data_IF_613753966945
#
_entry.id   IF_613753966945
#
_cell.length_a   1.000
_cell.length_b   1.000
_cell.length_c   1.000
_cell.angle_alpha   90.00
_cell.angle_beta   90.00
_cell.angle_gamma   90.00
#
_symmetry.space_group_name_H-M   'P 1'
#
loop_
_entity.id
_entity.type
_entity.pdbx_description
1 polymer ?
#
# COMPACT_ATOMS: atom_id res chain seq x y z
N UNK A 1 -73.98 -21.63 -68.53
CA UNK A 1 -74.21 -20.00 -67.09
C UNK A 1 -73.07 -20.41 -66.06
N UNK A 2 -72.21 -19.50 -66.19
CA UNK A 2 -70.92 -19.16 -65.03
C UNK A 2 -71.02 -19.75 -64.03
N UNK A 3 -69.72 -20.49 -63.51
CA UNK A 3 -69.70 -20.51 -62.00
C UNK A 3 -68.03 -20.14 -62.35
N UNK A 4 -67.36 -18.88 -61.54
CA UNK A 4 -65.77 -19.48 -61.22
C UNK A 4 -65.41 -19.66 -60.15
N UNK A 5 -64.45 -19.83 -60.72
CA UNK A 5 -63.83 -20.81 -58.89
C UNK A 5 -62.58 -20.19 -58.96
N UNK A 6 -62.35 -18.88 -58.03
CA UNK A 6 -61.09 -18.90 -57.24
C UNK A 6 -60.46 -19.26 -56.49
N UNK A 7 -59.10 -19.65 -56.54
CA UNK A 7 -58.07 -19.97 -55.88
C UNK A 7 -57.61 -19.09 -54.52
N UNK A 8 -57.98 -19.88 -53.20
CA UNK A 8 -57.06 -19.36 -52.38
C UNK A 8 -55.72 -19.87 -51.75
N UNK A 9 -54.61 -19.07 -51.94
CA UNK A 9 -53.34 -20.02 -50.94
C UNK A 9 -53.69 -20.01 -49.80
N UNK A 10 -53.17 -20.78 -49.13
CA UNK A 10 -52.61 -20.74 -47.89
C UNK A 10 -51.17 -21.05 -47.10
N UNK A 11 -50.86 -20.04 -46.48
CA UNK A 11 -49.78 -19.73 -46.57
C UNK A 11 -49.72 -20.29 -45.08
N UNK A 12 -48.44 -21.77 -44.74
CA UNK A 12 -48.24 -22.01 -43.43
C UNK A 12 -47.45 -21.50 -42.44
N UNK A 13 -47.29 -20.39 -41.91
CA UNK A 13 -46.27 -20.16 -40.79
C UNK A 13 -46.12 -20.84 -39.94
N UNK A 14 -44.81 -21.11 -39.91
CA UNK A 14 -44.27 -22.05 -38.53
C UNK A 14 -43.68 -20.85 -37.68
N UNK A 15 -43.86 -20.82 -36.28
CA UNK A 15 -43.09 -20.02 -35.38
C UNK A 15 -41.44 -20.23 -35.05
N UNK A 16 -40.92 -19.30 -35.32
CA UNK A 16 -39.28 -19.68 -34.98
C UNK A 16 -39.24 -19.18 -33.31
N UNK A 17 -38.63 -19.83 -32.68
CA UNK A 17 -38.69 -20.40 -31.39
C UNK A 17 -37.23 -19.49 -31.36
N UNK A 18 -37.60 -18.82 -30.76
CA UNK A 18 -35.79 -17.81 -30.15
C UNK A 18 -35.62 -18.06 -29.22
N UNK A 19 -34.77 -18.81 -28.91
CA UNK A 19 -34.04 -19.40 -27.64
C UNK A 19 -33.00 -18.24 -27.03
N UNK A 20 -33.72 -17.51 -26.30
CA UNK A 20 -32.55 -16.21 -26.17
C UNK A 20 -32.05 -17.08 -24.61
N UNK A 21 -30.90 -17.14 -25.01
CA UNK A 21 -29.59 -17.46 -24.25
C UNK A 21 -29.15 -16.65 -23.48
N UNK A 22 -29.73 -16.02 -21.99
CA UNK A 22 -29.79 -14.58 -21.21
C UNK A 22 -27.99 -15.17 -20.75
N UNK A 23 -26.81 -14.48 -21.58
CA UNK A 23 -25.63 -14.60 -20.72
C UNK A 23 -25.75 -13.41 -20.19
N UNK A 24 -25.75 -13.24 -19.01
CA UNK A 24 -25.95 -12.31 -17.94
C UNK A 24 -24.62 -12.54 -17.23
N UNK A 25 -23.87 -11.62 -17.82
CA UNK A 25 -22.75 -11.05 -17.60
C UNK A 25 -23.17 -9.86 -17.00
N UNK A 26 -23.17 -10.19 -15.71
CA UNK A 26 -23.37 -9.44 -14.43
C UNK A 26 -22.26 -8.80 -14.16
N UNK A 27 -22.25 -7.30 -15.19
CA UNK A 27 -21.00 -6.18 -14.75
C UNK A 27 -21.08 -6.38 -13.22
N UNK A 28 -19.79 -5.54 -12.52
CA UNK A 28 -19.51 -5.59 -11.07
C UNK A 28 -19.79 -4.22 -10.87
N UNK A 29 -20.82 -3.91 -9.89
CA UNK A 29 -21.51 -2.37 -9.86
C UNK A 29 -19.96 -2.07 -8.79
N UNK A 30 -19.88 -0.79 -9.98
CA UNK A 30 -18.59 0.25 -9.21
C UNK A 30 -18.89 0.61 -7.53
N UNK A 31 -18.52 0.59 -6.75
CA UNK A 31 -18.78 0.99 -5.64
C UNK A 31 -18.46 2.57 -5.42
N UNK A 32 -19.38 3.71 -5.76
CA UNK A 32 -19.03 4.90 -5.82
C UNK A 32 -19.02 5.63 -3.89
N UNK A 33 -17.49 6.82 -3.95
CA UNK A 33 -16.84 6.62 -3.04
C UNK A 33 -18.22 7.80 -2.24
N UNK A 34 -18.90 7.78 -1.17
CA UNK A 34 -19.52 7.96 -0.13
C UNK A 34 -19.15 9.78 0.13
N UNK A 35 -19.73 10.89 -0.15
CA UNK A 35 -19.92 12.16 0.11
C UNK A 35 -20.18 12.01 1.85
N UNK A 36 -18.60 12.55 2.41
CA UNK A 36 -18.76 12.78 3.91
C UNK A 36 -18.38 13.95 4.18
N UNK A 37 -18.88 14.54 5.64
CA UNK A 37 -18.67 15.69 5.97
C UNK A 37 -16.96 16.16 6.60
N UNK A 38 -16.73 17.27 6.50
CA UNK A 38 -15.19 17.51 7.01
C UNK A 38 -14.34 17.03 5.82
N UNK A 39 -12.90 17.41 6.03
CA UNK A 39 -11.50 17.15 4.95
C UNK A 39 -10.63 16.45 5.86
N UNK A 40 -9.55 16.77 4.72
CA UNK A 40 -8.03 15.81 5.58
C UNK A 40 -7.54 17.01 6.77
N UNK A 41 -7.63 18.57 6.76
CA UNK A 41 -7.10 19.43 7.56
C UNK A 41 -8.23 19.33 8.74
N UNK A 42 -9.50 19.56 8.29
CA UNK A 42 -9.96 20.01 9.79
C UNK A 42 -11.19 18.77 10.06
N UNK A 43 -10.91 17.08 9.92
CA UNK A 43 -11.14 16.20 10.65
C UNK A 43 -12.33 15.97 9.53
N UNK A 44 -13.13 14.24 9.68
CA UNK A 44 -13.74 14.14 8.59
C UNK A 44 -14.94 13.90 10.23
N UNK A 45 -16.31 14.02 9.83
CA UNK A 45 -17.57 14.27 10.66
C UNK A 45 -17.75 12.89 11.17
N UNK A 46 -17.56 11.77 10.55
CA UNK A 46 -18.32 10.00 10.65
C UNK A 46 -17.50 9.37 9.52
N UNK A 47 -17.83 8.18 10.56
CA UNK A 47 -17.54 7.28 9.26
C UNK A 47 -18.56 6.54 8.32
N UNK A 48 -18.48 6.75 6.96
CA UNK A 48 -19.96 6.03 5.94
C UNK A 48 -19.61 5.07 6.25
N UNK A 49 -21.44 4.09 6.25
CA UNK A 49 -21.33 2.86 5.41
C UNK A 49 -20.64 2.82 4.39
N UNK A 50 -20.10 1.63 3.83
CA UNK A 50 -19.90 1.30 2.55
C UNK A 50 -20.17 -0.21 2.27
N UNK A 51 -20.89 -0.16 1.11
CA UNK A 51 -21.22 -1.35 0.23
C UNK A 51 -20.69 -2.87 0.54
N UNK A 52 -20.61 -3.58 1.00
CA UNK A 52 -19.74 -4.87 1.24
C UNK A 52 -18.63 -4.79 1.75
N UNK A 53 -18.74 -4.15 2.72
CA UNK A 53 -17.90 -3.69 4.37
C UNK A 53 -18.76 -3.99 5.31
N UNK A 54 -18.31 -4.69 6.58
CA UNK A 54 -18.60 -4.17 7.60
C UNK A 54 -17.82 -3.27 8.40
N UNK A 55 -18.32 -2.46 8.76
CA UNK A 55 -18.01 -1.32 9.69
C UNK A 55 -17.66 -1.84 11.10
N UNK A 56 -16.96 -2.02 11.49
CA UNK A 56 -16.52 -2.44 13.24
C UNK A 56 -16.15 -1.12 13.57
N UNK A 57 -16.73 -0.67 14.21
CA UNK A 57 -16.52 0.40 15.08
C UNK A 57 -15.76 0.24 16.43
N UNK A 58 -15.82 -1.08 16.97
CA UNK A 58 -14.89 -1.38 18.23
C UNK A 58 -14.42 -2.69 18.17
N UNK A 59 -13.83 -2.39 16.96
CA UNK A 59 -12.39 -3.23 16.79
C UNK A 59 -11.65 -3.65 18.42
N UNK A 60 -11.43 -4.75 18.62
CA UNK A 60 -10.21 -4.51 20.05
C UNK A 60 -8.74 -4.69 19.67
N UNK A 61 -8.45 -3.76 20.44
CA UNK A 61 -6.97 -3.56 21.16
C UNK A 61 -6.58 -4.65 21.94
N UNK A 62 -5.24 -5.77 21.35
CA UNK A 62 -4.63 -6.67 22.58
C UNK A 62 -4.20 -5.51 23.86
N UNK A 63 -4.91 -5.70 24.88
CA UNK A 63 -3.93 -5.11 26.38
C UNK A 63 -5.01 -3.55 26.69
N UNK A 64 -5.87 -3.56 26.14
CA UNK A 64 -6.51 -1.74 26.84
C UNK A 64 -8.20 -2.24 26.62
N UNK A 65 -8.57 -1.11 26.70
CA UNK A 65 -9.99 -1.04 27.03
C UNK A 65 -10.37 -0.27 25.36
N UNK A 66 -9.45 0.30 24.95
CA UNK A 66 -9.57 0.95 23.62
C UNK A 66 -9.19 -0.05 22.29
N UNK A 67 -10.30 0.57 21.80
CA UNK A 67 -11.20 0.02 20.16
C UNK A 67 -10.94 0.85 19.03
N UNK A 68 -10.63 0.38 17.93
CA UNK A 68 -10.52 1.08 16.66
C UNK A 68 -11.51 0.89 15.54
N UNK A 69 -11.79 1.72 14.83
CA UNK A 69 -12.53 1.62 13.92
C UNK A 69 -11.82 0.61 12.17
N UNK A 70 -12.58 -0.10 11.88
CA UNK A 70 -12.35 -1.02 10.93
C UNK A 70 -13.24 -1.39 9.95
N UNK A 71 -13.16 -1.21 8.65
CA UNK A 71 -13.52 -2.03 7.96
C UNK A 71 -13.07 -3.05 7.09
N UNK A 72 -13.94 -4.12 7.19
CA UNK A 72 -13.69 -5.48 6.41
C UNK A 72 -14.26 -5.66 5.47
N UNK A 73 -14.07 -6.42 4.35
CA UNK A 73 -15.23 -7.32 3.53
C UNK A 73 -16.32 -8.01 4.55
N UNK A 74 -17.69 -7.69 3.97
CA UNK A 74 -18.72 -8.33 4.93
C UNK A 74 -18.81 -9.90 3.63
N UNK A 75 -19.50 -10.73 4.59
CA UNK A 75 -20.33 -12.07 4.19
C UNK A 75 -18.73 -13.27 4.28
N UNK A 76 -17.52 -12.39 4.94
CA UNK A 76 -16.38 -13.89 4.34
C UNK A 76 -16.59 -14.86 5.21
N UNK A 77 -16.44 -16.09 4.46
CA UNK A 77 -16.17 -17.77 4.61
C UNK A 77 -14.90 -17.64 4.91
N UNK A 78 -14.50 -17.37 6.45
CA UNK A 78 -13.28 -17.31 6.92
C UNK A 78 -12.44 -18.40 6.75
N UNK A 79 -13.19 -19.51 6.34
CA UNK A 79 -11.93 -21.10 5.94
C UNK A 79 -11.69 -21.13 4.52
N UNK A 80 -12.11 -20.16 3.66
CA UNK A 80 -12.48 -19.97 2.53
C UNK A 80 -10.68 -19.04 1.85
N UNK A 81 -10.38 -17.83 2.76
CA UNK A 81 -9.59 -16.97 2.79
C UNK A 81 -8.02 -17.65 3.02
N UNK A 82 -7.27 -17.35 1.33
CA UNK A 82 -6.39 -17.31 1.25
C UNK A 82 -5.43 -16.59 1.42
N UNK A 83 -6.34 -15.23 1.68
CA UNK A 83 -5.50 -13.98 1.47
C UNK A 83 -5.99 -12.78 2.24
N UNK A 84 -5.34 -12.07 2.66
CA UNK A 84 -5.75 -10.68 3.36
C UNK A 84 -5.22 -9.94 2.43
N UNK A 85 -5.31 -8.43 2.51
CA UNK A 85 -5.44 -7.33 2.15
C UNK A 85 -5.32 -6.26 2.75
N UNK A 86 -4.20 -5.43 4.13
CA UNK A 86 -4.31 -4.65 4.78
C UNK A 86 -4.33 -3.86 3.99
N UNK A 87 -5.35 -2.09 4.09
CA UNK A 87 -4.96 -0.99 3.48
C UNK A 87 -5.40 0.35 4.07
N UNK A 88 -4.49 1.15 4.35
CA UNK A 88 -5.17 2.09 4.86
C UNK A 88 -5.34 3.09 4.68
N UNK A 89 -6.16 4.51 5.26
CA UNK A 89 -6.24 5.51 3.96
C UNK A 89 -4.54 6.16 4.08
N UNK A 90 -5.03 6.61 3.43
CA UNK A 90 -3.87 8.21 2.72
C UNK A 90 -2.74 9.26 3.96
N UNK A 91 -2.73 10.50 3.51
CA UNK A 91 -2.34 11.54 4.59
C UNK A 91 -3.70 12.19 4.91
N UNK A 92 -4.98 11.99 3.70
CA UNK A 92 -6.22 12.39 4.66
C UNK A 92 -7.04 11.57 5.27
N UNK A 93 -6.69 10.46 5.57
CA UNK A 93 -7.48 9.32 6.96
C UNK A 93 -8.91 9.20 6.08
N UNK A 94 -8.95 9.47 4.67
CA UNK A 94 -10.60 8.42 4.20
C UNK A 94 -9.91 7.23 3.78
N UNK A 95 -10.09 5.91 5.21
CA UNK A 95 -9.57 4.57 4.93
C UNK A 95 -10.76 3.70 4.29
N UNK A 96 -12.21 4.21 4.27
CA UNK A 96 -13.55 3.95 3.31
C UNK A 96 -12.71 4.10 1.97
N UNK A 97 -12.54 4.91 1.29
CA UNK A 97 -11.84 5.65 0.07
C UNK A 97 -11.04 4.30 -0.42
N UNK A 98 -10.21 4.22 0.82
CA UNK A 98 -9.00 3.45 -0.11
C UNK A 98 -9.70 1.61 0.13
N UNK A 99 -10.37 1.11 0.87
CA UNK A 99 -11.20 0.11 1.00
C UNK A 99 -11.82 -0.06 -0.32
N UNK A 100 -12.44 1.19 -1.01
CA UNK A 100 -13.53 1.31 -2.28
C UNK A 100 -12.80 0.99 -2.86
N UNK A 101 -11.54 1.73 -3.44
CA UNK A 101 -10.39 1.27 -4.05
C UNK A 101 -10.17 0.35 -4.34
N UNK A 102 -9.60 -0.57 -3.45
CA UNK A 102 -9.11 -2.23 -3.29
C UNK A 102 -10.38 -2.66 -4.12
N UNK A 103 -11.35 -2.98 -3.38
CA UNK A 103 -12.65 -3.41 -3.47
C UNK A 103 -13.08 -3.41 -5.45
N UNK A 104 -13.09 -2.19 -5.75
CA UNK A 104 -13.47 -2.02 -7.35
C UNK A 104 -12.28 -2.95 -8.04
N UNK A 105 -11.51 -2.40 -7.52
CA UNK A 105 -10.28 -3.03 -8.43
C UNK A 105 -10.14 -4.37 -8.39
N UNK A 106 -10.62 -5.12 -7.33
CA UNK A 106 -10.81 -6.84 -7.06
C UNK A 106 -11.80 -6.82 -8.10
N UNK A 107 -12.61 -6.45 -7.77
CA UNK A 107 -13.72 -6.48 -9.20
C UNK A 107 -13.51 -7.05 -9.91
N UNK A 108 -13.08 -6.09 -10.45
CA UNK A 108 -12.65 -5.61 -12.13
C UNK A 108 -11.63 -7.16 -12.03
N UNK A 109 -10.67 -7.08 -11.57
CA UNK A 109 -9.82 -7.88 -11.57
C UNK A 109 -10.63 -9.40 -12.11
N UNK A 110 -11.22 -9.53 -10.73
CA UNK A 110 -11.90 -10.97 -11.31
C UNK A 110 -12.82 -11.10 -12.48
N UNK A 111 -13.47 -9.68 -12.56
CA UNK A 111 -14.17 -10.36 -14.49
C UNK A 111 -13.50 -10.36 -15.49
N UNK A 112 -11.80 -9.39 -15.78
CA UNK A 112 -11.29 -10.01 -16.72
C UNK A 112 -10.19 -11.27 -16.49
N UNK A 113 -10.16 -11.50 -14.82
CA UNK A 113 -9.03 -12.90 -14.81
C UNK A 113 -9.63 -13.53 -14.29
N UNK A 114 -9.82 -15.31 -14.72
CA UNK A 114 -10.83 -16.09 -14.26
C UNK A 114 -9.88 -16.85 -12.87
N UNK A 115 -8.03 -16.80 -13.40
CA UNK A 115 -7.64 -17.04 -12.19
C UNK A 115 -7.32 -16.32 -10.67
N UNK A 116 -7.97 -15.27 -10.58
CA UNK A 116 -8.45 -14.16 -9.62
C UNK A 116 -9.78 -14.51 -8.88
N UNK A 117 -10.00 -15.55 -7.52
CA UNK A 117 -10.71 -15.61 -7.06
C UNK A 117 -11.64 -14.57 -6.14
N UNK A 118 -12.18 -13.86 -6.06
CA UNK A 118 -12.31 -12.41 -5.06
C UNK A 118 -13.30 -12.68 -3.81
N UNK A 119 -13.44 -14.57 -3.66
CA UNK A 119 -14.25 -14.37 -2.49
C UNK A 119 -13.32 -15.59 -1.68
N UNK A 120 -11.86 -16.08 -1.80
CA UNK A 120 -11.15 -15.71 -1.02
C UNK A 120 -10.05 -14.79 -0.80
N UNK A 121 -10.41 -13.73 -1.13
CA UNK A 121 -9.38 -12.21 -0.70
C UNK A 121 -10.51 -11.71 0.47
N UNK A 122 -9.97 -11.26 1.62
CA UNK A 122 -10.55 -10.46 2.43
C UNK A 122 -9.50 -8.95 2.26
N UNK A 123 -10.09 -8.20 2.22
CA UNK A 123 -10.01 -6.83 2.49
C UNK A 123 -10.06 -5.69 3.67
N UNK A 124 -9.17 -5.52 4.10
CA UNK A 124 -9.11 -4.62 5.48
C UNK A 124 -8.60 -3.45 5.31
N UNK A 125 -9.41 -2.33 6.09
CA UNK A 125 -8.81 -0.75 6.41
C UNK A 125 -9.21 -0.32 7.71
N UNK A 126 -7.86 -0.26 8.01
CA UNK A 126 -8.08 0.25 9.91
C UNK A 126 -7.95 1.54 9.85
N UNK A 127 -9.23 2.23 10.24
CA UNK A 127 -8.97 4.13 10.43
C UNK A 127 -8.48 4.38 11.58
N UNK A 128 -7.32 5.17 11.07
CA UNK A 128 -6.34 5.87 11.64
C UNK A 128 -6.91 6.91 11.94
N UNK A 129 -7.59 7.48 13.17
CA UNK A 129 -7.97 9.06 13.27
C UNK A 129 -6.88 9.90 13.80
N UNK A 130 -6.92 11.01 13.51
CA UNK A 130 -6.17 11.83 14.59
C UNK A 130 -7.30 13.16 14.94
N UNK A 131 -6.65 13.60 15.90
CA UNK A 131 -7.16 14.69 17.11
C UNK A 131 -8.44 15.88 15.91
N UNK A 132 -8.17 16.37 14.93
CA UNK A 132 -9.25 16.92 14.22
C UNK A 132 -10.41 16.29 14.04
N UNK A 133 -10.63 14.43 13.40
CA UNK A 133 -11.42 13.46 13.04
C UNK A 133 -11.95 14.06 14.54
N UNK A 134 -11.33 13.24 15.62
CA UNK A 134 -12.62 13.28 17.23
C UNK A 134 -13.29 14.81 16.88
N UNK A 135 -12.44 15.63 17.09
CA UNK A 135 -13.25 17.15 16.89
C UNK A 135 -14.22 17.59 16.30
N UNK A 136 -13.97 17.03 14.87
CA UNK A 136 -15.08 16.80 13.82
C UNK A 136 -16.33 15.63 14.16
N UNK A 137 -16.25 15.14 14.59
CA UNK A 137 -17.20 13.67 15.29
C UNK A 137 -17.08 12.32 14.62
N UNK A 138 -16.11 11.71 14.03
CA UNK A 138 -15.41 10.48 13.36
C UNK A 138 -15.17 9.75 14.53
N UNK A 139 -15.18 9.97 15.42
CA UNK A 139 -14.52 9.17 16.84
C UNK A 139 -15.95 8.74 17.85
N UNK A 140 -15.83 8.26 18.52
CA UNK A 140 -16.25 8.12 19.86
C UNK A 140 -15.25 7.96 20.72
N UNK A 141 -15.90 7.96 22.42
CA UNK A 141 -14.97 8.28 23.58
C UNK A 141 -13.79 6.84 24.11
N UNK A 142 -14.40 5.75 23.33
CA UNK A 142 -13.39 4.65 23.50
C UNK A 142 -12.29 4.29 22.08
N UNK A 143 -12.58 4.79 21.36
CA UNK A 143 -11.97 4.71 19.92
C UNK A 143 -10.64 5.07 19.94
N UNK A 144 -9.13 5.05 19.09
CA UNK A 144 -7.91 5.33 19.33
C UNK A 144 -7.95 6.17 18.53
N UNK A 145 -7.10 7.87 18.38
CA UNK A 145 -6.07 8.27 17.37
C UNK A 145 -5.44 9.18 17.86
N UNK A 146 -4.45 9.49 17.16
CA UNK A 146 -2.91 10.06 16.81
C UNK A 146 -3.30 11.43 16.69
N UNK A 147 -1.60 11.57 16.73
CA UNK A 147 -1.28 13.04 15.60
C UNK A 147 -1.58 12.89 14.24
N UNK A 148 -1.72 14.33 13.63
CA UNK A 148 -2.16 13.87 12.11
C UNK A 148 -0.79 12.64 11.29
N UNK A 149 0.53 13.16 11.69
CA UNK A 149 1.42 12.64 11.93
C UNK A 149 1.95 11.28 12.19
N UNK A 150 1.57 11.07 13.74
CA UNK A 150 2.02 9.97 14.74
C UNK A 150 1.13 8.88 14.05
N UNK A 151 0.28 8.45 13.44
CA UNK A 151 0.09 7.42 13.25
C UNK A 151 0.42 6.12 12.43
N UNK A 152 1.26 7.37 11.08
CA UNK A 152 1.76 6.83 10.11
C UNK A 152 3.34 7.01 10.38
N UNK A 153 3.80 6.90 11.27
CA UNK A 153 5.13 7.36 12.32
C UNK A 153 5.43 6.16 13.50
N UNK A 154 4.24 5.35 13.62
CA UNK A 154 4.15 4.31 14.52
C UNK A 154 4.40 4.57 16.34
N UNK A 155 3.96 6.15 16.63
CA UNK A 155 4.02 6.64 17.98
C UNK A 155 2.82 6.43 18.21
N UNK A 156 2.56 6.92 19.64
CA UNK A 156 1.59 6.12 20.68
C UNK A 156 0.62 7.31 20.50
N UNK A 157 -0.72 6.42 20.33
CA UNK A 157 -1.95 7.36 20.26
C UNK A 157 -2.41 8.19 21.50
N UNK A 158 -2.65 9.03 21.08
CA UNK A 158 -3.00 10.51 21.94
C UNK A 158 -4.50 10.08 23.07
N UNK A 159 -5.38 9.39 22.44
CA UNK A 159 -6.00 9.03 24.13
C UNK A 159 -7.20 7.76 22.87
N UNK A 160 -7.92 7.30 23.68
CA UNK A 160 -9.01 8.20 24.97
C UNK A 160 -8.36 8.05 25.92
N UNK A 161 -7.17 6.85 26.05
CA UNK A 161 -6.01 6.89 27.34
C UNK A 161 -4.91 6.89 26.91
N UNK A 162 -3.87 8.33 26.48
CA UNK A 162 -2.37 8.17 26.44
C UNK A 162 -1.69 7.44 27.63
N UNK A 163 -1.94 6.92 28.46
CA UNK A 163 -1.03 6.29 29.43
C UNK A 163 -1.17 4.57 29.20
N UNK A 164 -1.92 4.40 28.30
CA UNK A 164 -2.05 3.02 27.60
C UNK A 164 -0.95 2.71 26.62
N UNK A 165 -0.46 3.86 26.25
CA UNK A 165 1.26 3.95 25.38
C UNK A 165 0.78 2.62 23.96
N UNK A 166 -0.29 3.19 23.57
CA UNK A 166 -1.01 2.23 22.25
C UNK A 166 -0.01 2.78 21.01
N UNK A 167 0.93 1.83 20.42
CA UNK A 167 1.61 2.26 19.16
C UNK A 167 0.35 1.96 18.02
N UNK A 168 0.42 2.95 16.86
CA UNK A 168 -0.07 2.43 15.49
C UNK A 168 0.80 0.68 15.10
N UNK A 169 1.78 0.85 15.06
CA UNK A 169 2.41 -0.40 15.23
C UNK A 169 1.91 -1.74 15.32
N UNK A 170 1.19 -1.27 17.32
CA UNK A 170 0.73 -2.52 17.99
C UNK A 170 -0.76 -2.72 17.50
N UNK A 171 -1.75 -2.25 16.97
CA UNK A 171 -2.03 -2.10 16.06
C UNK A 171 -2.30 -3.04 14.73
N UNK A 172 -1.14 -3.36 14.11
CA UNK A 172 -1.04 -3.83 12.77
C UNK A 172 -0.46 -5.04 13.69
N UNK A 173 0.22 -5.28 14.66
CA UNK A 173 0.40 -6.49 14.93
C UNK A 173 -0.86 -7.67 15.42
N UNK A 174 -2.15 -6.54 15.88
CA UNK A 174 -3.34 -7.11 16.64
C UNK A 174 -3.56 -7.39 14.79
N UNK A 175 -3.97 -7.11 14.16
CA UNK A 175 -4.86 -7.04 12.67
C UNK A 175 -3.57 -8.56 12.14
N UNK A 176 -2.49 -8.61 12.25
CA UNK A 176 -1.81 -9.53 11.89
C UNK A 176 -1.97 -11.12 12.70
N UNK A 177 -2.16 -10.86 13.74
CA UNK A 177 -2.68 -11.51 14.77
C UNK A 177 -4.06 -12.63 14.77
N UNK A 178 -5.13 -11.42 14.22
CA UNK A 178 -6.37 -11.93 13.49
C UNK A 178 -5.90 -12.59 12.18
N UNK A 179 -5.23 -11.97 11.39
CA UNK A 179 -5.30 -12.88 9.81
C UNK A 179 -4.74 -14.33 10.00
N UNK A 180 -3.97 -14.49 11.03
CA UNK A 180 -2.71 -15.46 11.17
C UNK A 180 -3.58 -16.68 12.13
N UNK A 181 -4.22 -16.22 13.15
CA UNK A 181 -4.75 -16.94 13.69
C UNK A 181 -5.49 -18.47 12.61
N UNK A 182 -4.58 -19.61 12.85
CA UNK A 182 -5.23 -20.43 12.34
C UNK A 182 -6.63 -21.49 12.20
N UNK A 183 -7.13 -20.80 13.40
CA UNK A 183 -8.23 -21.80 14.14
C UNK A 183 -9.46 -21.18 13.38
N UNK A 184 -9.35 -19.57 13.16
CA UNK A 184 -10.18 -18.85 12.23
C UNK A 184 -10.14 -18.76 10.51
N UNK A 185 -8.87 -19.19 10.15
CA UNK A 185 -7.91 -18.79 8.84
C UNK A 185 -7.33 -19.90 8.83
N UNK A 186 -7.69 -21.56 8.38
CA UNK A 186 -6.75 -22.13 8.22
C UNK A 186 -6.26 -22.55 7.19
N UNK A 187 -6.91 -21.49 6.05
CA UNK A 187 -6.31 -21.78 4.78
C UNK A 187 -5.52 -20.41 4.58
N UNK A 188 -4.84 -19.51 5.22
CA UNK A 188 -4.68 -17.81 5.12
C UNK A 188 -2.85 -18.56 4.58
N UNK A 189 -2.56 -17.73 3.14
CA UNK A 189 -1.30 -17.93 3.18
C UNK A 189 -0.30 -16.79 2.76
N UNK A 190 -1.16 -15.73 2.76
CA UNK A 190 -0.50 -14.15 2.60
C UNK A 190 -1.71 -12.98 3.38
N UNK A 191 -0.60 -12.27 4.01
CA UNK A 191 -1.42 -10.81 4.57
C UNK A 191 -0.55 -9.87 4.25
N UNK A 192 -0.70 -9.46 2.97
CA UNK A 192 -0.63 -7.99 2.05
C UNK A 192 -1.14 -6.73 2.62
N UNK A 193 -0.07 -6.22 2.87
CA UNK A 193 0.13 -4.84 3.46
C UNK A 193 0.33 -3.77 2.34
N UNK A 194 -0.74 -3.10 1.57
CA UNK A 194 -0.92 -2.41 0.48
C UNK A 194 -0.88 -1.25 0.80
N UNK A 195 -0.34 -0.17 0.43
CA UNK A 195 -0.51 1.02 0.55
C UNK A 195 -0.23 2.26 -0.66
N UNK A 196 -0.53 3.09 -0.47
CA UNK A 196 0.14 4.67 -1.13
C UNK A 196 0.59 5.95 0.14
N UNK A 197 1.14 6.71 -0.33
CA UNK A 197 1.32 8.06 0.29
C UNK A 197 2.14 8.20 1.51
N UNK A 198 1.41 8.65 2.69
CA UNK A 198 1.54 8.25 4.21
C UNK A 198 1.16 6.48 4.20
N UNK A 199 0.57 5.82 3.95
CA UNK A 199 0.23 4.69 4.00
C UNK A 199 1.62 3.86 4.46
N UNK A 200 1.92 3.94 2.64
CA UNK A 200 3.18 3.37 2.41
C UNK A 200 4.58 3.81 3.42
N UNK A 201 4.85 5.20 3.62
CA UNK A 201 5.62 5.71 4.95
C UNK A 201 5.32 4.53 5.72
N UNK A 202 4.02 4.27 6.42
CA UNK A 202 3.12 3.57 7.89
C UNK A 202 4.07 2.14 7.81
N UNK A 203 3.27 1.58 6.45
CA UNK A 203 3.76 -0.14 6.40
C UNK A 203 5.88 -0.35 5.60
N UNK A 204 6.14 0.81 5.22
CA UNK A 204 7.80 0.80 5.02
C UNK A 204 8.45 0.45 6.48
N UNK A 205 8.20 1.49 7.26
CA UNK A 205 8.58 2.06 8.92
C UNK A 205 8.21 0.54 9.58
N UNK A 206 7.07 0.27 9.53
CA UNK A 206 6.86 -1.04 10.40
C UNK A 206 7.38 -2.42 9.49
N UNK A 207 7.49 -2.51 8.57
CA UNK A 207 8.44 -3.23 7.84
C UNK A 207 10.08 -3.12 8.61
N UNK A 208 10.57 -2.50 8.61
CA UNK A 208 11.74 -2.17 9.35
C UNK A 208 11.84 -2.19 10.90
N UNK A 209 10.71 -1.52 11.45
CA UNK A 209 10.97 -1.71 12.93
C UNK A 209 10.10 -3.17 13.62
N UNK A 210 8.79 -3.66 12.69
CA UNK A 210 8.41 -4.89 13.56
C UNK A 210 9.00 -6.15 14.14
N UNK A 211 8.72 -6.06 15.49
CA UNK A 211 9.78 -7.25 16.22
C UNK A 211 9.44 -8.63 15.55
N UNK A 212 10.18 -9.34 15.00
CA UNK A 212 10.15 -10.73 14.42
C UNK A 212 9.41 -11.50 15.06
N UNK A 213 8.38 -12.37 14.31
CA UNK A 213 7.27 -13.32 14.74
C UNK A 213 7.53 -14.71 13.95
N UNK A 214 6.77 -15.93 13.85
CA UNK A 214 6.50 -16.93 12.98
C UNK A 214 5.80 -16.34 11.54
N UNK A 215 4.72 -15.72 11.97
CA UNK A 215 4.13 -15.45 10.97
C UNK A 215 4.53 -14.24 9.87
N UNK A 216 5.92 -13.94 9.68
CA UNK A 216 6.43 -13.13 9.29
C UNK A 216 6.92 -13.59 7.97
N UNK A 217 7.12 -14.85 7.89
CA UNK A 217 6.88 -15.01 6.47
C UNK A 217 5.89 -15.18 5.15
N UNK A 218 4.46 -15.09 6.05
CA UNK A 218 3.22 -14.67 5.13
C UNK A 218 2.94 -13.39 4.67
N UNK A 219 3.74 -12.17 5.33
CA UNK A 219 3.99 -10.99 5.72
C UNK A 219 4.34 -10.37 3.98
N UNK A 220 3.79 -9.60 3.28
CA UNK A 220 4.30 -8.87 2.62
C UNK A 220 4.07 -7.58 2.29
N UNK A 221 4.70 -6.40 2.17
CA UNK A 221 4.59 -4.87 2.26
C UNK A 221 4.56 -4.50 0.91
N UNK A 222 3.30 -3.85 0.61
CA UNK A 222 3.29 -2.95 -1.03
C UNK A 222 3.75 -1.51 -1.22
N UNK A 223 4.50 -0.99 -0.24
CA UNK A 223 4.47 0.47 -0.67
C UNK A 223 4.79 1.12 -2.13
N UNK A 224 3.63 2.15 -2.16
CA UNK A 224 3.65 2.81 -3.46
C UNK A 224 3.38 4.27 -3.42
N UNK A 225 4.55 4.52 -3.81
CA UNK A 225 4.67 6.15 -3.85
C UNK A 225 5.37 7.05 -2.42
N UNK A 226 5.89 6.16 -1.44
CA UNK A 226 6.23 6.72 -0.17
C UNK A 226 6.57 8.14 -0.50
N UNK A 227 6.13 9.13 0.80
CA UNK A 227 6.34 10.18 0.92
C UNK A 227 7.83 10.68 1.49
N UNK A 228 8.41 9.46 2.08
CA UNK A 228 9.45 9.55 2.39
C UNK A 228 10.03 8.35 3.12
N UNK A 229 11.61 8.16 3.45
CA UNK A 229 12.04 6.24 3.51
C UNK A 229 12.24 6.40 5.31
N UNK A 230 12.19 5.47 5.68
CA UNK A 230 13.28 4.86 6.94
C UNK A 230 14.87 4.88 6.01
N UNK A 231 15.57 5.66 5.98
CA UNK A 231 16.92 5.49 5.39
C UNK A 231 17.81 4.50 6.53
N UNK A 232 18.48 3.80 5.65
CA UNK A 232 18.87 2.13 6.20
C UNK A 232 20.42 2.04 6.67
N UNK A 233 21.12 3.15 5.97
CA UNK A 233 22.45 3.82 6.27
C UNK A 233 22.59 5.28 6.50
N UNK A 234 23.88 5.34 7.03
CA UNK A 234 23.97 7.15 7.29
C UNK A 234 24.25 7.86 5.90
N UNK A 235 24.95 7.50 4.56
CA UNK A 235 24.93 8.29 3.49
C UNK A 235 23.62 8.38 2.99
N UNK A 236 23.96 9.80 2.49
CA UNK A 236 22.52 10.08 1.67
C UNK A 236 23.00 10.51 0.25
N UNK A 237 21.92 10.54 -0.53
CA UNK A 237 22.40 11.02 -1.93
C UNK A 237 22.45 12.36 -2.43
N UNK A 238 22.09 13.10 -1.31
CA UNK A 238 22.15 14.37 -1.41
C UNK A 238 22.00 14.81 0.02
N UNK A 239 23.24 14.55 0.58
CA UNK A 239 23.46 15.33 1.91
C UNK A 239 23.47 16.86 2.47
N UNK A 240 23.17 16.92 3.48
CA UNK A 240 23.22 18.26 4.04
C UNK A 240 23.05 18.41 5.39
N UNK A 241 24.69 19.34 6.06
CA UNK A 241 25.39 19.02 7.10
C UNK A 241 24.71 20.51 8.05
N UNK A 242 23.55 21.25 7.60
CA UNK A 242 22.68 21.93 8.12
C UNK A 242 21.41 21.48 8.88
N UNK A 243 21.14 20.05 8.16
CA UNK A 243 20.08 18.89 8.86
C UNK A 243 20.95 18.46 10.06
N UNK A 244 20.84 18.25 10.58
CA UNK A 244 21.56 17.83 12.54
C UNK A 244 20.92 16.56 12.26
N UNK A 245 19.45 16.19 12.13
CA UNK A 245 18.56 15.69 13.15
C UNK A 245 18.49 14.45 11.32
N UNK A 246 19.33 14.23 10.34
CA UNK A 246 19.10 13.68 9.19
C UNK A 246 19.00 12.23 9.56
N UNK A 247 19.50 11.20 10.96
CA UNK A 247 19.49 10.39 10.61
C UNK A 247 18.42 9.78 11.68
N UNK A 248 17.92 10.65 12.50
CA UNK A 248 17.13 10.41 13.83
C UNK A 248 15.57 9.55 13.09
N UNK A 249 15.15 8.82 13.59
CA UNK A 249 13.96 8.28 13.35
C UNK A 249 13.03 9.75 13.25
N UNK A 250 11.92 9.47 12.15
CA UNK A 250 11.56 8.63 10.92
C UNK A 250 12.13 8.43 9.73
N UNK A 251 13.46 9.21 9.68
CA UNK A 251 13.90 9.21 8.53
C UNK A 251 15.63 8.44 8.59
N UNK A 252 15.97 8.03 9.69
CA UNK A 252 17.12 7.17 9.61
C UNK A 252 16.97 6.03 10.97
N UNK A 253 18.25 5.79 11.37
CA UNK A 253 18.49 5.13 12.10
C UNK A 253 19.27 5.13 13.26
N UNK A 254 19.51 6.17 13.49
CA UNK A 254 20.24 6.44 14.53
C UNK A 254 19.99 6.81 16.04
N UNK A 255 18.59 7.16 16.29
CA UNK A 255 17.95 6.95 17.36
C UNK A 255 16.60 7.88 17.45
N UNK A 256 15.99 7.76 18.59
CA UNK A 256 14.44 8.78 18.60
C UNK A 256 12.91 7.52 18.26
N UNK A 257 13.00 6.18 17.99
CA UNK A 257 12.33 5.24 17.65
C UNK A 257 10.91 5.07 18.21
N UNK A 258 10.20 4.93 17.65
CA UNK A 258 9.08 4.51 18.34
C UNK A 258 9.17 3.63 19.77
N UNK A 259 8.15 4.20 21.06
CA UNK A 259 8.42 3.13 21.93
C UNK A 259 8.10 1.49 22.06
N UNK A 260 7.24 1.11 20.86
CA UNK A 260 6.77 0.26 20.15
C UNK A 260 8.56 -1.14 20.13
N UNK A 261 9.25 -0.12 18.94
CA UNK A 261 10.59 -0.78 19.20
C UNK A 261 12.38 -0.35 19.71
N UNK A 262 11.52 0.35 20.86
CA UNK A 262 12.60 1.67 21.03
C UNK A 262 14.07 0.29 21.64
N UNK A 263 13.32 -0.59 22.74
CA UNK A 263 14.17 -1.56 23.36
C UNK A 263 15.05 -2.52 22.09
N UNK A 264 14.16 -2.96 21.19
CA UNK A 264 14.44 -3.96 20.70
C UNK A 264 15.73 -3.20 19.82
N UNK A 265 15.48 -2.33 19.18
CA UNK A 265 16.65 -1.61 17.85
C UNK A 265 17.98 -1.41 18.87
N UNK A 266 17.58 -0.76 20.39
CA UNK A 266 18.88 -0.26 21.12
C UNK A 266 19.41 -1.53 21.61
N UNK A 267 19.33 -2.94 20.92
CA UNK A 267 19.59 -4.11 21.61
C UNK A 267 20.82 -4.50 19.90
N UNK A 268 19.41 -4.23 19.29
CA UNK A 268 20.22 -5.13 17.67
C UNK A 268 21.32 -4.20 17.14
N UNK A 269 21.05 -3.07 17.42
CA UNK A 269 21.84 -1.93 16.73
C UNK A 269 20.98 -1.90 15.25
N UNK A 270 21.90 -0.94 14.48
CA UNK A 270 21.08 -0.63 13.17
C UNK A 270 21.90 -1.92 12.22
N UNK A 271 22.87 -2.28 12.22
CA UNK A 271 22.62 -3.33 11.78
C UNK A 271 21.78 -4.57 11.74
N UNK A 272 21.42 -4.94 13.13
CA UNK A 272 20.28 -5.73 12.89
C UNK A 272 19.52 -5.47 12.62
N UNK A 273 18.57 -3.95 12.64
CA UNK A 273 17.34 -3.20 12.02
C UNK A 273 17.50 -3.57 10.16
N UNK A 274 18.84 -3.52 9.81
CA UNK A 274 18.72 -3.62 8.56
C UNK A 274 18.54 -5.00 8.42
N UNK A 275 19.69 -5.69 8.80
CA UNK A 275 19.41 -7.23 8.20
C UNK A 275 17.86 -8.06 8.10
N UNK A 276 17.48 -7.35 9.58
CA UNK A 276 15.70 -7.88 9.36
C UNK A 276 15.31 -7.40 8.59
N UNK A 277 15.12 -5.95 7.79
CA UNK A 277 14.51 -6.03 7.13
C UNK A 277 14.63 -6.27 5.26
N UNK A 278 15.91 -6.54 5.45
CA UNK A 278 15.70 -7.02 4.07
C UNK A 278 15.50 -8.41 4.13
N UNK A 279 15.51 -9.37 5.26
CA UNK A 279 14.52 -10.39 5.25
C UNK A 279 13.37 -10.60 4.85
N UNK A 280 12.67 -9.31 5.38
CA UNK A 280 11.13 -8.51 4.94
C UNK A 280 10.87 -9.23 3.04
N UNK A 281 9.71 -9.54 2.99
CA UNK A 281 9.08 -9.67 1.57
C UNK A 281 8.63 -8.25 1.34
N UNK A 282 9.21 -7.36 0.78
CA UNK A 282 8.82 -6.01 0.42
C UNK A 282 8.50 -5.60 -1.15
N UNK A 283 7.56 -5.11 -1.86
CA UNK A 283 7.42 -5.04 -3.20
C UNK A 283 7.06 -3.50 -3.46
N UNK A 284 8.45 -2.65 -3.88
CA UNK A 284 8.36 -1.31 -4.41
C UNK A 284 7.09 -0.96 -5.19
N UNK A 285 6.65 0.04 -4.91
CA UNK A 285 6.15 0.55 -6.43
C UNK A 285 6.06 1.71 -6.55
N UNK A 286 6.68 2.42 -7.71
CA UNK A 286 6.51 4.10 -8.04
C UNK A 286 5.75 5.04 -9.40
N UNK A 287 5.19 5.70 -9.34
CA UNK A 287 4.45 6.69 -10.16
C UNK A 287 5.66 6.77 -11.08
N UNK A 288 6.02 7.02 -12.49
CA UNK A 288 7.26 7.32 -13.31
C UNK A 288 7.17 8.46 -13.57
N UNK A 289 5.66 9.30 -13.63
CA UNK A 289 5.69 10.70 -13.51
C UNK A 289 4.83 11.66 -12.24
N UNK A 290 5.58 10.23 -10.81
CA UNK A 290 5.64 11.25 -9.41
C UNK A 290 6.49 12.45 -9.26
N UNK A 291 6.20 13.31 -9.43
CA UNK A 291 7.53 14.54 -9.14
C UNK A 291 7.04 15.51 -7.86
N UNK A 292 5.95 14.89 -7.59
CA UNK A 292 5.97 15.30 -5.88
C UNK A 292 6.75 16.01 -5.36
N UNK A 293 6.47 16.94 -4.70
CA UNK A 293 8.07 16.86 -3.40
C UNK A 293 7.59 16.08 -2.03
N UNK A 294 6.24 15.48 -1.89
CA UNK A 294 6.23 15.11 -0.60
C UNK A 294 6.43 15.69 0.61
N UNK A 295 7.33 14.96 1.36
CA UNK A 295 7.80 15.32 2.66
C UNK A 295 8.69 16.40 2.42
N UNK A 296 8.90 17.86 2.96
CA UNK A 296 9.59 18.37 2.67
C UNK A 296 10.73 18.98 3.77
N UNK A 297 10.62 17.95 4.97
CA UNK A 297 11.34 18.32 5.41
C UNK A 297 12.55 17.95 5.45
N UNK A 298 13.74 18.80 6.27
CA UNK A 298 15.06 18.34 5.58
C UNK A 298 15.81 17.24 5.54
N UNK A 299 15.20 16.51 6.23
CA UNK A 299 15.72 15.02 6.44
C UNK A 299 15.52 14.32 5.53
N UNK A 300 14.05 14.40 5.05
CA UNK A 300 13.05 13.99 3.77
C UNK A 300 13.84 13.97 2.58
N UNK A 301 14.50 15.52 2.40
CA UNK A 301 14.96 16.32 0.97
C UNK A 301 16.46 15.57 0.81
N UNK A 302 17.06 15.27 1.70
CA UNK A 302 18.46 14.00 2.03
C UNK A 302 18.11 13.18 0.99
N UNK A 303 17.42 12.63 0.71
CA UNK A 303 16.83 11.27 0.38
C UNK A 303 15.77 11.53 -1.23
N UNK A 304 16.53 13.18 -1.91
CA UNK A 304 15.51 13.02 -3.16
C UNK A 304 14.45 14.35 -2.89
N UNK A 305 14.69 15.15 -3.62
CA UNK A 305 13.45 16.66 -3.89
C UNK A 305 11.82 15.85 -4.48
N UNK A 306 12.01 14.44 -4.67
CA UNK A 306 10.20 14.11 -5.59
C UNK A 306 10.46 12.89 -4.68
N UNK A 307 8.72 12.58 -4.89
CA UNK A 307 8.56 10.76 -4.52
C UNK A 307 9.34 9.84 -5.46
N UNK A 308 9.35 9.82 -6.85
CA UNK A 308 9.83 9.18 -7.75
C UNK A 308 11.43 9.11 -7.88
N UNK A 309 12.49 10.65 -7.07
CA UNK A 309 13.92 10.42 -6.73
C UNK A 309 14.07 9.94 -5.44
N UNK A 310 13.17 10.23 -4.35
CA UNK A 310 13.43 9.35 -3.03
C UNK A 310 13.55 7.32 -3.44
N UNK A 311 12.51 7.50 -4.30
CA UNK A 311 12.28 5.88 -4.87
C UNK A 311 13.37 5.52 -5.58
N UNK A 312 13.78 6.33 -6.34
CA UNK A 312 15.02 5.69 -7.09
C UNK A 312 15.98 5.80 -6.17
N UNK A 313 16.60 6.50 -5.46
CA UNK A 313 17.60 6.90 -4.71
C UNK A 313 17.53 5.62 -3.29
N UNK A 314 16.42 5.50 -2.94
CA UNK A 314 16.32 4.26 -2.01
C UNK A 314 16.48 2.55 -2.65
N UNK A 315 16.53 2.65 -4.08
CA UNK A 315 16.48 1.36 -4.85
C UNK A 315 18.08 1.33 -4.54
N UNK A 316 18.52 2.48 -5.20
CA UNK A 316 20.06 2.56 -5.16
C UNK A 316 20.76 2.33 -3.95
N UNK A 317 20.40 2.45 -2.93
CA UNK A 317 20.94 2.28 -1.19
C UNK A 317 20.95 1.03 -1.31
N UNK A 318 19.55 0.01 -1.59
CA UNK A 318 19.42 -1.52 -1.00
C UNK A 318 20.39 -1.79 -2.17
N UNK A 319 20.83 -1.52 -3.32
CA UNK A 319 21.72 -2.46 -4.88
C UNK A 319 22.98 -1.84 -3.97
N UNK A 320 22.79 -0.79 -3.45
CA UNK A 320 24.70 -0.72 -3.11
C UNK A 320 25.18 -1.43 -1.47
N UNK A 321 24.15 -1.78 -0.67
CA UNK A 321 24.03 -2.21 0.51
C UNK A 321 23.76 -3.90 0.40
N UNK A 322 25.06 -4.72 -0.14
CA UNK A 322 24.87 -5.87 -0.58
C UNK A 322 23.89 -6.41 -1.08
N UNK A 323 23.45 -5.74 -2.55
CA UNK A 323 23.03 -5.96 -3.64
C UNK A 323 20.82 -5.85 -3.57
N UNK A 324 20.49 -5.55 -3.93
CA UNK A 324 18.45 -5.93 -3.72
C UNK A 324 18.38 -7.19 -3.09
N UNK A 325 17.80 -7.16 -1.57
CA UNK A 325 17.03 -8.14 -1.33
C UNK A 325 16.45 -9.17 -2.22
N UNK A 326 16.43 -10.91 -1.53
CA UNK A 326 15.97 -11.55 -2.37
C UNK A 326 14.82 -11.90 -2.51
N UNK A 327 13.98 -10.93 -1.46
CA UNK A 327 12.66 -11.13 -1.22
C UNK A 327 12.07 -9.80 -1.42
N UNK A 328 13.07 -9.12 -1.96
CA UNK A 328 12.49 -7.34 -2.75
C UNK A 328 12.26 -7.66 -4.11
N UNK A 329 11.41 -6.28 -4.75
CA UNK A 329 11.02 -6.00 -5.94
C UNK A 329 10.93 -4.99 -6.05
N UNK A 330 11.21 -4.19 -7.44
CA UNK A 330 10.21 -2.94 -7.57
C UNK A 330 9.47 -2.90 -9.20
N UNK A 331 8.54 -2.47 -9.03
CA UNK A 331 7.66 -1.82 -9.84
C UNK A 331 7.67 -0.11 -10.57
N UNK A 332 7.80 -0.31 -11.81
CA UNK A 332 7.77 1.22 -12.48
C UNK A 332 6.61 1.26 -13.20
N UNK A 333 5.25 1.81 -12.38
CA UNK A 333 4.44 2.18 -12.95
C UNK A 333 4.69 3.61 -13.80
N UNK A 334 3.94 3.12 -15.47
CA UNK A 334 4.50 3.91 -16.42
C UNK A 334 3.45 4.83 -16.45
N UNK A 335 4.04 6.49 -16.30
CA UNK A 335 3.10 7.53 -16.38
C UNK A 335 2.06 7.91 -15.56
N UNK A 336 2.14 7.11 -14.12
CA UNK A 336 1.03 7.64 -12.96
C UNK A 336 2.08 8.36 -12.34
N UNK A 337 1.52 9.56 -12.06
CA UNK A 337 1.89 9.93 -10.90
C UNK A 337 1.26 9.88 -9.52
N UNK A 338 0.79 10.55 -8.31
CA UNK A 338 0.22 10.36 -7.24
C UNK A 338 -1.21 10.07 -6.73
N UNK A 339 -1.53 9.02 -7.62
CA UNK A 339 -2.77 8.70 -7.52
C UNK A 339 -2.64 7.41 -6.95
N UNK A 340 -3.57 7.33 -6.16
CA UNK A 340 -3.54 5.66 -6.18
C UNK A 340 -4.52 5.14 -6.16
N UNK A 341 -5.82 5.28 -6.40
CA UNK A 341 -6.19 4.53 -7.75
C UNK A 341 -5.80 4.01 -9.03
N UNK A 342 -5.02 4.85 -9.74
CA UNK A 342 -4.12 4.70 -10.62
C UNK A 342 -2.94 3.71 -10.20
N UNK A 343 -2.48 4.19 -9.54
CA UNK A 343 -0.83 2.61 -8.65
C UNK A 343 -1.71 1.64 -9.11
N UNK A 344 -2.45 1.41 -7.96
CA UNK A 344 -3.35 0.12 -7.08
C UNK A 344 -3.95 -0.44 -8.40
N UNK A 345 -4.43 -0.05 -9.68
CA UNK A 345 -5.28 -0.56 -10.26
C UNK A 345 -3.87 -0.92 -11.76
N UNK A 346 -2.90 -0.79 -11.64
CA UNK A 346 -2.06 -0.60 -12.09
C UNK A 346 -1.47 -2.61 -12.78
N UNK A 347 -1.41 -3.01 -13.76
CA UNK A 347 -0.89 -4.65 -13.52
C UNK A 347 -0.10 -5.10 -12.65
N UNK A 348 1.20 -4.48 -13.00
CA UNK A 348 1.95 -5.19 -11.40
C UNK A 348 1.50 -5.11 -10.07
N UNK A 349 0.84 -3.76 -10.06
CA UNK A 349 0.08 -4.10 -8.37
C UNK A 349 -1.07 -4.60 -8.19
N UNK A 350 -2.25 -5.31 -9.45
CA UNK A 350 -3.30 -5.62 -9.28
C UNK A 350 -2.45 -7.33 -9.14
N UNK A 351 -1.41 -7.70 -9.79
CA UNK A 351 -0.65 -9.38 -9.59
C UNK A 351 0.06 -9.08 -8.13
N UNK A 352 0.08 -8.27 -7.49
CA UNK A 352 1.05 -8.74 -6.05
C UNK A 352 -0.27 -8.68 -5.04
N UNK A 353 -1.20 -7.91 -5.49
CA UNK A 353 -2.46 -8.01 -4.39
C UNK A 353 -3.63 -8.78 -4.78
N UNK A 354 -3.60 -9.77 -5.81
CA UNK A 354 -4.70 -10.26 -6.03
C UNK A 354 -4.50 -11.74 -6.51
N UNK A 355 -3.08 -12.11 -7.26
CA UNK A 355 -2.68 -13.33 -7.97
C UNK A 355 -1.70 -14.13 -6.81
N UNK A 356 -1.79 -15.54 -6.28
CA UNK A 356 -0.22 -16.12 -5.28
C UNK A 356 0.77 -16.63 -6.41
N UNK A 357 1.67 -15.54 -6.70
CA UNK A 357 2.65 -16.01 -7.69
C UNK A 357 3.89 -15.37 -7.30
N UNK A 358 5.26 -16.03 -7.12
CA UNK A 358 6.15 -15.16 -6.81
C UNK A 358 6.35 -14.22 -8.48
N UNK A 359 6.36 -13.11 -8.33
CA UNK A 359 6.78 -12.27 -8.94
C UNK A 359 8.07 -11.69 -9.04
N UNK A 360 9.01 -12.01 -10.01
CA UNK A 360 10.20 -11.07 -10.56
C UNK A 360 9.98 -9.74 -10.76
N UNK A 361 11.15 -9.11 -9.92
CA UNK A 361 11.13 -7.57 -9.85
C UNK A 361 10.90 -7.29 -11.55
N UNK A 362 10.25 -6.28 -12.29
CA UNK A 362 10.36 -5.42 -13.52
C UNK A 362 11.92 -5.13 -13.68
N UNK A 363 12.47 -5.25 -12.46
CA UNK A 363 13.91 -4.53 -13.13
C UNK A 363 14.32 -3.39 -13.47
N UNK A 364 15.37 -2.74 -13.33
CA UNK A 364 16.09 -1.13 -13.41
C UNK A 364 14.86 -0.98 -14.19
N UNK A 365 14.91 0.49 -13.90
CA UNK A 365 13.74 1.53 -14.87
C UNK A 365 14.14 1.10 -16.00
N UNK A 366 13.26 1.05 -17.18
CA UNK A 366 13.97 1.51 -19.22
C UNK A 366 14.69 2.55 -18.70
N UNK A 367 15.71 3.08 -18.84
CA UNK A 367 16.71 3.86 -19.14
C UNK A 367 15.59 5.09 -19.59
N UNK A 368 15.51 6.21 -19.33
CA UNK A 368 15.31 7.77 -19.37
C UNK A 368 16.73 7.68 -20.10
N UNK A 369 16.55 7.67 -21.71
CA UNK A 369 17.92 8.44 -22.02
C UNK A 369 18.25 9.41 -21.37
N UNK A 370 19.17 9.39 -20.43
CA UNK A 370 20.14 10.26 -19.53
C UNK A 370 21.03 11.05 -20.20
N UNK A 371 20.77 11.76 -21.16
CA UNK A 371 21.58 12.66 -21.95
C UNK A 371 23.15 12.65 -22.19
N UNK A 372 23.44 12.12 -23.58
CA UNK A 372 24.80 11.86 -23.66
C UNK A 372 25.65 12.87 -23.91
N UNK A 373 25.87 13.08 -22.45
CA UNK A 373 26.66 14.28 -22.07
C UNK A 373 27.72 14.40 -21.39
N UNK A 374 28.20 12.89 -20.39
CA UNK A 374 29.24 12.41 -19.80
C UNK A 374 30.74 12.00 -20.79
N UNK A 375 30.13 11.86 -21.70
CA UNK A 375 31.08 11.31 -22.71
C UNK A 375 31.67 12.06 -23.65
N UNK A 376 31.87 13.17 -23.57
CA UNK A 376 32.05 14.49 -24.33
C UNK A 376 33.36 15.14 -23.40
N UNK A 377 33.33 14.69 -22.08
CA UNK A 377 34.52 14.90 -21.30
C UNK A 377 34.96 13.84 -20.44
N UNK A 378 36.38 13.69 -20.79
CA UNK A 378 37.45 12.95 -20.81
C UNK A 378 37.54 11.79 -21.27
N UNK A 379 38.43 12.09 -22.32
CA UNK A 379 39.19 11.39 -22.85
C UNK A 379 40.14 11.87 -23.70
N UNK A 380 41.42 12.96 -23.20
CA UNK A 380 42.58 12.67 -23.55
C UNK A 380 43.87 11.97 -23.04
N UNK A 381 44.08 10.75 -23.26
CA UNK A 381 45.28 9.76 -22.68
C UNK A 381 46.39 10.59 -22.97
N UNK A 382 47.45 10.60 -22.05
CA UNK A 382 49.06 10.84 -22.34
C UNK A 382 49.56 9.86 -23.19
N UNK A 383 49.84 10.54 -24.41
CA UNK A 383 50.69 9.71 -25.18
C UNK A 383 52.11 10.24 -25.19
N UNK A 384 53.11 9.44 -24.47
CA UNK A 384 54.57 9.71 -24.23
C UNK A 384 55.34 9.33 -25.44
N UNK A 385 55.70 10.52 -26.43
CA UNK A 385 56.77 10.19 -27.59
C UNK A 385 58.14 11.07 -27.28
N UNK A 386 59.23 10.67 -27.06
CA UNK A 386 60.53 10.85 -27.15
C UNK A 386 61.14 11.37 -27.84
N UNK A 387 61.83 12.11 -27.94
CA UNK A 387 63.15 12.80 -28.77
C UNK A 387 62.59 13.09 -30.24
N UNK A 388 62.94 14.72 -30.79
CA UNK A 388 64.22 14.62 -31.59
C UNK A 388 64.73 16.28 -31.36
N UNK A 389 66.19 16.89 -31.66
CA UNK A 389 66.32 18.01 -31.72
C UNK A 389 66.58 18.43 -30.64
#
# INVERSE_FOLDING_TARGET
MTVTSRSLLSLLTLPLILTLTSTSTSAFETIENPFVGGDSENGWTYLPPVPTADLYLDWPITGTDSVMPVYQSAGLDDSAITRAIIVPGGKPRDSWSYWITIKNILSYSAEIDPTINASTISIMSPVFLASVDVEAGAANATQLYWSKSGWFSGTYAQGPNANDKISSFQVLDDLVAHYADKERYPNIQEIIFAAHSAGSQFFQRYAALRIPTEDDSIIHYIPANPGSFVWLVEDRPAPNDTCADVDRYKYGLSSGFPGYSTGNVNEIGREGVVERFRSRNVHYAQGTADHGPGDTACEAVTQGSTHLERGENFVDMLNLNGGMPLNHTIDWVEGVSHQNDQMFNSTALRTRMFINATIPSTGLRPLRKREAKAKAAGHGFRQVRRRLN
#
